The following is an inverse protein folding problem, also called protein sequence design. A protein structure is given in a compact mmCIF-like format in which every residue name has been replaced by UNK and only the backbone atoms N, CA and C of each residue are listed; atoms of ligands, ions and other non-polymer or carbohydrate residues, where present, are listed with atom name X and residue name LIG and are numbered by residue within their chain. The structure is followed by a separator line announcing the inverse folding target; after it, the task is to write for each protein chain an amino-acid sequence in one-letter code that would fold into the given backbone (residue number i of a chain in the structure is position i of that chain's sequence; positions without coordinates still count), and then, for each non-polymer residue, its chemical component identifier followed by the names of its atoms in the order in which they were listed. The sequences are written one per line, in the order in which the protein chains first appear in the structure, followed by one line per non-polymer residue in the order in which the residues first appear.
data_IF_959825194195
#
_entry.id   IF_959825194195
#
_cell.length_a   1.000
_cell.length_b   1.000
_cell.length_c   1.000
_cell.angle_alpha   90.00
_cell.angle_beta   90.00
_cell.angle_gamma   90.00
#
_symmetry.space_group_name_H-M   'P 1'
#
loop_
_entity.id
_entity.type
_entity.pdbx_description
1 polymer ?
#
# COMPACT_ATOMS: atom_id res chain seq x y z
N UNK A 1 -10.12 1.09 6.32
CA UNK A 1 -9.08 1.55 6.12
C UNK A 1 -9.20 3.01 6.45
N UNK A 2 -10.47 3.22 6.38
CA UNK A 2 -10.89 4.92 6.82
C UNK A 2 -11.05 4.80 8.03
N UNK A 3 -11.46 3.65 9.27
CA UNK A 3 -10.57 3.86 10.91
C UNK A 3 -8.98 3.73 10.96
N UNK A 4 -8.54 3.74 9.96
CA UNK A 4 -7.29 3.78 9.75
C UNK A 4 -6.52 5.29 9.65
N UNK A 5 -6.45 5.82 8.15
CA UNK A 5 -6.63 7.02 8.07
C UNK A 5 -7.26 6.94 6.48
N UNK A 6 -7.12 8.40 6.62
CA UNK A 6 -8.03 9.42 5.20
C UNK A 6 -7.79 8.58 3.95
N UNK A 7 -6.44 8.48 3.82
CA UNK A 7 -5.51 8.45 2.41
C UNK A 7 -4.69 6.91 2.32
N UNK A 8 -4.41 6.52 1.11
CA UNK A 8 -4.03 5.42 0.73
C UNK A 8 -2.81 5.51 -0.38
N UNK A 9 -1.83 4.79 -0.35
CA UNK A 9 -0.94 5.04 -1.30
C UNK A 9 -1.95 4.25 -2.39
N UNK A 10 -1.30 4.34 -3.55
CA UNK A 10 -2.08 3.42 -5.31
C UNK A 10 -1.38 2.63 -5.15
N UNK A 11 -1.99 1.34 -4.99
CA UNK A 11 -1.83 0.19 -5.27
C UNK A 11 -2.12 -0.40 -6.50
N UNK A 12 -1.80 -1.03 -7.17
CA UNK A 12 -2.04 -1.44 -8.86
C UNK A 12 -1.50 -2.85 -8.54
N UNK A 13 -2.42 -3.90 -10.28
CA UNK A 13 -1.91 -5.07 -10.53
C UNK A 13 -0.31 -5.17 -10.98
N UNK A 14 0.35 -6.54 -11.22
CA UNK A 14 1.82 -6.46 -11.33
C UNK A 14 1.78 -6.23 -12.72
N UNK A 15 0.18 -5.95 -14.25
CA UNK A 15 0.56 -5.69 -15.11
C UNK A 15 0.34 -4.17 -15.10
N UNK A 16 -0.59 -3.45 -14.32
CA UNK A 16 -0.65 -2.17 -14.39
C UNK A 16 0.50 -1.53 -13.97
N UNK A 17 1.28 -2.01 -12.98
CA UNK A 17 2.83 -1.66 -12.42
C UNK A 17 3.65 -1.61 -13.38
N UNK A 18 3.75 -2.83 -14.51
CA UNK A 18 4.82 -3.05 -15.40
C UNK A 18 4.46 -1.64 -16.66
N UNK A 19 3.30 -1.67 -17.49
CA UNK A 19 3.02 -0.60 -17.99
C UNK A 19 3.04 0.57 -17.42
N UNK A 20 3.25 1.30 -16.27
CA UNK A 20 3.22 2.21 -15.59
C UNK A 20 4.98 2.40 -15.46
N UNK A 21 5.59 1.48 -15.71
CA UNK A 21 7.15 1.77 -15.67
C UNK A 21 7.70 1.66 -17.31
N UNK A 22 6.69 1.64 -17.93
CA UNK A 22 6.78 1.58 -19.86
C UNK A 22 7.72 2.78 -19.69
N UNK A 23 8.41 3.63 -20.54
CA UNK A 23 9.03 5.17 -20.53
C UNK A 23 8.15 5.42 -21.89
N UNK A 24 7.31 4.35 -22.87
CA UNK A 24 6.21 5.09 -23.86
C UNK A 24 4.91 5.18 -23.55
N UNK A 25 4.73 5.10 -22.37
CA UNK A 25 3.40 5.40 -21.29
C UNK A 25 3.36 7.05 -21.65
N UNK A 26 2.34 7.60 -21.96
CA UNK A 26 1.66 8.91 -22.30
C UNK A 26 1.39 9.63 -21.10
N UNK A 27 1.26 10.72 -20.66
CA UNK A 27 0.63 11.10 -19.75
C UNK A 27 -0.86 10.82 -18.72
N UNK A 28 -1.56 10.77 -20.35
CA UNK A 28 -3.11 10.36 -20.39
C UNK A 28 -3.62 9.25 -19.89
N UNK A 29 -2.60 8.11 -19.86
CA UNK A 29 -2.33 6.45 -19.72
C UNK A 29 -2.21 6.29 -18.39
N UNK A 30 -1.09 7.02 -18.02
CA UNK A 30 -0.46 7.32 -16.54
C UNK A 30 -1.84 7.86 -15.54
N UNK A 31 -2.49 8.93 -15.92
CA UNK A 31 -3.60 9.56 -15.40
C UNK A 31 -4.42 8.43 -15.21
N UNK A 32 -4.95 7.97 -16.47
CA UNK A 32 -6.10 6.47 -16.30
C UNK A 32 -5.72 5.58 -15.52
N UNK A 33 -4.25 4.72 -15.27
CA UNK A 33 -4.07 4.05 -14.25
C UNK A 33 -4.28 4.77 -12.79
N UNK A 34 -3.90 5.65 -13.03
CA UNK A 34 -3.71 6.32 -11.34
C UNK A 34 -4.93 6.58 -10.71
N UNK A 35 -5.89 6.61 -11.60
CA UNK A 35 -7.23 7.02 -11.07
C UNK A 35 -8.10 5.36 -11.43
N UNK A 36 -7.91 4.81 -12.05
CA UNK A 36 -8.85 3.94 -12.18
C UNK A 36 -8.23 2.36 -12.13
N UNK A 37 -7.14 1.82 -11.73
CA UNK A 37 -6.46 0.55 -11.81
C UNK A 37 -6.42 0.42 -10.71
N UNK A 38 -7.16 1.54 -9.61
CA UNK A 38 -6.05 1.01 -7.89
C UNK A 38 -6.96 -0.11 -7.20
N UNK A 39 -6.39 -0.85 -6.85
CA UNK A 39 -6.80 -2.29 -6.03
C UNK A 39 -7.79 -1.60 -4.81
N UNK A 40 -9.01 -2.38 -4.65
CA UNK A 40 -9.73 -2.59 -3.45
C UNK A 40 -8.59 -2.51 -2.57
N UNK A 41 -9.96 -2.09 -1.17
CA UNK A 41 -9.44 -1.57 -0.03
C UNK A 41 -9.24 -3.38 0.64
N UNK A 42 -10.40 -4.09 0.11
CA UNK A 42 -10.93 -5.54 0.61
C UNK A 42 -9.89 -6.64 0.17
N UNK A 43 -9.04 -6.35 -0.55
CA UNK A 43 -7.95 -7.13 -0.82
C UNK A 43 -6.70 -6.65 0.12
N UNK A 44 -6.81 -5.89 0.78
CA UNK A 44 -5.81 -5.64 1.94
C UNK A 44 -6.62 -6.19 3.36
N UNK A 45 -5.27 -6.70 3.80
CA UNK A 45 -5.13 -7.15 5.61
C UNK A 45 -4.24 -5.92 6.45
N UNK A 46 -5.00 -5.54 7.48
CA UNK A 46 -3.81 -4.67 8.46
C UNK A 46 -4.10 -4.89 9.90
N UNK A 47 -3.29 -4.96 10.42
CA UNK A 47 -2.55 -5.23 12.14
C UNK A 47 -1.98 -4.19 12.93
N UNK A 48 -2.28 -3.98 13.75
CA UNK A 48 -1.18 -3.26 14.53
C UNK A 48 -0.20 -3.86 15.11
N UNK A 49 0.95 -2.94 15.09
CA UNK A 49 2.51 -3.33 15.30
C UNK A 49 2.94 -2.14 16.02
N UNK A 50 4.34 -2.89 16.54
CA UNK A 50 4.91 -2.21 17.70
C UNK A 50 5.39 -0.53 17.55
N UNK A 51 4.87 0.07 18.35
CA UNK A 51 5.94 1.46 18.05
C UNK A 51 6.55 2.27 18.10
N UNK A 52 8.11 1.23 18.04
CA UNK A 52 9.25 1.17 18.30
C UNK A 52 9.75 1.42 16.13
N UNK A 53 8.58 0.98 15.57
CA UNK A 53 9.06 1.04 14.22
C UNK A 53 9.02 2.84 14.11
N UNK A 54 8.27 3.58 14.75
CA UNK A 54 8.08 5.18 14.65
C UNK A 54 9.71 5.61 15.47
N UNK A 55 10.28 4.97 16.12
CA UNK A 55 11.88 5.18 16.40
C UNK A 55 12.79 5.14 14.91
N UNK A 56 12.12 4.42 14.30
CA UNK A 56 13.68 3.94 12.88
C UNK A 56 14.20 2.67 13.35
N UNK A 57 13.44 1.76 14.55
CA UNK A 57 13.77 0.84 14.88
C UNK A 57 13.52 -0.71 13.36
N UNK A 58 14.47 -0.96 12.94
CA UNK A 58 14.20 -2.03 12.05
C UNK A 58 14.43 -4.07 11.99
N UNK A 59 13.90 -4.69 11.06
CA UNK A 59 13.50 -5.84 11.56
C UNK A 59 11.99 -6.80 11.29
N UNK A 60 12.17 -7.64 11.30
CA UNK A 60 10.89 -8.37 10.96
C UNK A 60 10.22 -8.24 12.16
N UNK A 61 10.43 -8.18 13.47
CA UNK A 61 9.60 -7.99 14.45
C UNK A 61 9.06 -6.78 14.82
N UNK A 62 9.14 -5.66 13.74
CA UNK A 62 8.80 -4.18 14.56
C UNK A 62 7.20 -4.25 13.02
N UNK A 63 7.64 -5.19 12.05
CA UNK A 63 5.91 -5.12 10.89
C UNK A 63 5.61 -6.20 11.56
N UNK A 64 5.69 -7.87 12.66
CA UNK A 64 4.95 -8.36 12.65
C UNK A 64 3.70 -8.04 13.78
N UNK A 65 2.63 -8.40 13.05
CA UNK A 65 1.32 -8.23 14.23
C UNK A 65 1.74 -8.09 16.08
N UNK A 66 0.92 -7.23 16.47
CA UNK A 66 1.04 -7.67 17.79
C UNK A 66 0.07 -9.09 18.64
N UNK A 67 0.39 -9.66 18.52
CA UNK A 67 -0.59 -10.61 19.18
C UNK A 67 -1.23 -9.65 20.40
N UNK A 68 -2.39 -9.78 20.39
CA UNK A 68 -3.55 -8.94 21.51
C UNK A 68 -2.51 -9.99 22.90
N UNK A 69 -2.33 -9.20 23.82
CA UNK A 69 -2.42 -10.06 24.93
C UNK A 69 -3.73 -9.96 25.31
N UNK A 70 -3.51 -11.69 25.69
CA UNK A 70 -5.17 -11.54 26.36
C UNK A 70 -5.37 -11.10 27.64
#
# INVERSE_FOLDING_TARGET
MVDIHDRRPVAVSADDARRWLDPKLTTNEAMHIARTAMLDADLFEWHAVSTELNRGVDGPQVAAPLTCAE
#
